data_IF_021552145763
#
_entry.id   IF_021552145763
#
_cell.length_a   1.000
_cell.length_b   1.000
_cell.length_c   1.000
_cell.angle_alpha   90.00
_cell.angle_beta   90.00
_cell.angle_gamma   90.00
#
_symmetry.space_group_name_H-M   'P 1'
#
loop_
_entity.id
_entity.type
_entity.pdbx_description
1 polymer ?
#
# COMPACT_ATOMS: atom_id res chain seq x y z
N UNK A 1 -14.31 -30.57 -4.95
CA UNK A 1 -14.96 -29.21 -4.55
C UNK A 1 -15.24 -29.38 -3.16
N UNK A 2 -16.19 -30.27 -2.57
CA UNK A 2 -17.35 -29.96 -1.27
C UNK A 2 -15.59 -30.79 -0.25
N UNK A 3 -14.91 -31.15 -0.40
CA UNK A 3 -14.09 -32.15 0.67
C UNK A 3 -12.74 -31.69 0.58
N UNK A 4 -12.35 -30.21 -0.48
CA UNK A 4 -11.19 -29.00 -0.34
C UNK A 4 -11.55 -28.66 0.46
N UNK A 5 -12.91 -27.39 0.44
CA UNK A 5 -13.21 -26.39 0.97
C UNK A 5 -13.26 -26.80 2.61
N UNK A 6 -13.50 -27.93 3.37
CA UNK A 6 -13.89 -28.83 4.25
C UNK A 6 -12.20 -28.66 5.23
N UNK A 7 -11.25 -29.36 3.94
CA UNK A 7 -10.05 -29.58 4.60
C UNK A 7 -9.10 -27.88 4.76
N UNK A 8 -9.44 -26.51 3.96
CA UNK A 8 -9.14 -25.56 4.48
C UNK A 8 -9.80 -24.93 5.45
N UNK A 9 -10.92 -24.98 5.87
CA UNK A 9 -11.48 -25.30 7.11
C UNK A 9 -11.33 -25.98 8.29
N UNK A 10 -10.67 -26.68 8.28
CA UNK A 10 -10.31 -27.48 9.06
C UNK A 10 -8.67 -26.83 9.28
N UNK A 11 -8.17 -26.92 8.31
CA UNK A 11 -6.67 -25.95 8.57
C UNK A 11 -6.23 -24.53 9.34
N UNK A 12 -7.88 -24.15 8.65
CA UNK A 12 -7.45 -22.84 9.46
C UNK A 12 -7.87 -22.47 10.76
N UNK A 13 -9.04 -23.75 11.35
CA UNK A 13 -8.99 -24.03 12.73
C UNK A 13 -7.94 -24.65 13.44
N UNK A 14 -7.00 -24.91 12.95
CA UNK A 14 -6.10 -25.71 13.36
C UNK A 14 -4.78 -24.81 13.96
N UNK A 15 -5.02 -23.63 13.05
CA UNK A 15 -3.82 -22.42 13.23
C UNK A 15 -3.00 -22.17 12.15
N UNK A 16 -3.42 -22.24 11.03
CA UNK A 16 -2.30 -22.37 9.63
C UNK A 16 -1.96 -20.90 9.27
N UNK A 17 -2.77 -19.99 10.01
CA UNK A 17 -2.94 -18.94 9.55
C UNK A 17 -1.62 -17.99 10.54
N UNK A 18 -1.81 -18.36 11.93
CA UNK A 18 -0.88 -17.91 12.63
C UNK A 18 0.80 -18.96 12.34
N UNK A 19 1.01 -19.52 11.71
CA UNK A 19 1.95 -20.56 11.43
C UNK A 19 2.32 -19.57 9.83
N UNK A 20 1.70 -19.16 9.24
CA UNK A 20 1.96 -18.37 8.05
C UNK A 20 2.19 -16.79 8.45
N UNK A 21 1.58 -16.47 9.84
CA UNK A 21 2.35 -14.93 10.34
C UNK A 21 3.50 -15.21 10.08
N UNK A 22 3.60 -16.27 11.47
CA UNK A 22 5.62 -16.24 11.38
C UNK A 22 6.25 -16.81 9.96
N UNK A 23 6.08 -17.54 9.04
CA UNK A 23 6.47 -17.64 8.23
C UNK A 23 6.64 -16.39 7.57
N UNK A 24 5.93 -15.06 7.06
CA UNK A 24 6.15 -14.19 6.51
C UNK A 24 7.18 -13.50 7.16
N UNK A 25 7.45 -13.44 8.08
CA UNK A 25 8.68 -12.82 9.35
C UNK A 25 10.30 -13.56 9.44
N UNK A 26 10.00 -14.43 8.45
CA UNK A 26 11.45 -15.40 7.80
C UNK A 26 12.49 -14.04 7.64
N UNK A 27 13.95 -14.32 7.28
CA UNK A 27 14.67 -14.00 6.76
C UNK A 27 15.15 -14.44 5.28
N UNK A 28 14.66 -15.59 5.21
CA UNK A 28 14.61 -16.66 4.08
C UNK A 28 13.22 -16.52 3.06
N UNK A 29 13.37 -15.46 2.20
CA UNK A 29 12.68 -15.38 1.33
C UNK A 29 11.65 -16.44 0.63
N UNK A 30 12.58 -17.68 0.62
CA UNK A 30 11.71 -18.80 0.23
C UNK A 30 10.68 -19.53 1.24
N UNK A 31 10.89 -19.24 2.26
CA UNK A 31 9.80 -19.33 3.25
C UNK A 31 8.73 -18.30 3.28
N UNK A 32 9.23 -17.19 3.13
CA UNK A 32 8.01 -16.05 3.10
C UNK A 32 7.28 -16.39 1.60
N UNK A 33 8.03 -16.84 0.76
CA UNK A 33 6.77 -17.04 -0.36
C UNK A 33 6.49 -18.24 -0.43
N UNK A 34 6.96 -19.66 0.15
CA UNK A 34 5.87 -20.32 0.10
C UNK A 34 4.70 -20.10 1.39
N UNK A 35 5.25 -19.11 2.30
CA UNK A 35 3.47 -18.48 3.03
C UNK A 35 2.40 -17.85 2.48
N UNK A 36 3.55 -17.09 1.56
CA UNK A 36 2.25 -16.09 0.27
C UNK A 36 1.64 -17.14 -0.66
N UNK A 37 2.38 -17.96 -1.33
CA UNK A 37 1.55 -19.06 -1.83
C UNK A 37 0.55 -19.97 -1.24
N UNK A 38 0.97 -19.86 -0.27
CA UNK A 38 -0.16 -20.55 0.30
C UNK A 38 -1.61 -19.81 0.64
N UNK A 39 -1.13 -18.55 1.03
CA UNK A 39 -2.57 -17.48 1.71
C UNK A 39 -3.43 -17.53 -0.02
N UNK A 40 -2.14 -17.39 -0.73
CA UNK A 40 -2.94 -16.75 -2.50
C UNK A 40 -3.56 -18.11 -2.83
N UNK A 41 -3.24 -19.98 -2.26
CA UNK A 41 -4.38 -20.77 -2.30
C UNK A 41 -5.53 -20.66 -1.63
N UNK A 42 -5.35 -20.17 -0.43
CA UNK A 42 -6.60 -20.01 0.65
C UNK A 42 -7.42 -19.11 -0.02
N UNK A 43 -7.11 -17.45 -0.55
CA UNK A 43 -7.81 -16.61 -1.18
C UNK A 43 -8.47 -17.56 -2.70
N UNK A 44 -7.95 -18.04 -3.28
CA UNK A 44 -8.20 -19.20 -4.38
C UNK A 44 -9.15 -19.52 -4.45
N UNK A 45 -9.44 -20.38 -3.17
CA UNK A 45 -10.51 -21.20 -2.85
C UNK A 45 -11.58 -20.45 -2.39
N UNK A 46 -11.32 -19.89 -0.83
CA UNK A 46 -12.55 -18.52 -0.44
C UNK A 46 -11.88 -17.72 0.26
N UNK A 47 -12.13 -16.54 -0.43
CA UNK A 47 -11.30 -15.40 0.36
C UNK A 47 -11.77 -14.77 1.94
N UNK A 48 -13.18 -15.43 2.06
CA UNK A 48 -13.99 -15.28 3.20
C UNK A 48 -13.04 -16.05 4.94
N UNK A 49 -12.16 -16.85 4.53
CA UNK A 49 -11.73 -17.33 5.04
C UNK A 49 -10.77 -16.48 5.96
N UNK A 50 -9.73 -16.17 5.30
CA UNK A 50 -8.66 -15.32 5.50
C UNK A 50 -9.29 -13.93 5.73
N UNK A 51 -10.49 -13.68 5.50
CA UNK A 51 -10.97 -12.05 5.85
C UNK A 51 -11.18 -12.33 6.94
N UNK A 52 -11.99 -13.27 7.83
CA UNK A 52 -12.58 -13.91 9.34
C UNK A 52 -11.54 -14.26 9.87
N UNK A 53 -10.42 -14.09 9.45
CA UNK A 53 -8.91 -14.32 10.63
C UNK A 53 -8.63 -13.20 10.35
N UNK A 54 -8.27 -12.07 9.10
CA UNK A 54 -7.89 -10.20 9.88
C UNK A 54 -8.71 -9.38 10.84
N UNK A 55 -10.20 -10.04 10.47
CA UNK A 55 -10.80 -9.12 11.89
C UNK A 55 -10.76 -9.31 13.40
N UNK A 56 -10.13 -10.53 13.32
CA UNK A 56 -9.54 -11.22 14.91
C UNK A 56 -8.53 -10.95 15.46
N UNK A 57 -7.77 -10.23 16.69
CA UNK A 57 -6.79 -9.60 17.06
C UNK A 57 -5.48 -10.15 16.29
N UNK A 58 -5.70 -11.23 16.45
CA UNK A 58 -4.27 -12.35 15.83
C UNK A 58 -4.04 -12.07 14.61
N UNK A 59 -5.12 -11.66 13.69
CA UNK A 59 -5.70 -11.06 11.98
C UNK A 59 -4.84 -9.85 11.71
N UNK A 60 -4.72 -8.85 12.73
CA UNK A 60 -4.28 -7.37 12.63
C UNK A 60 -3.25 -7.57 12.16
N UNK A 61 -2.41 -8.49 12.72
CA UNK A 61 -0.81 -8.64 12.79
C UNK A 61 -0.27 -9.14 11.16
N UNK A 62 -1.56 -10.16 10.87
CA UNK A 62 -1.30 -10.93 9.70
C UNK A 62 -0.89 -9.69 8.55
N UNK A 63 -1.97 -8.73 8.61
CA UNK A 63 -2.68 -7.51 7.67
C UNK A 63 -1.15 -6.67 7.82
N UNK A 64 -1.01 -6.52 8.76
CA UNK A 64 0.76 -5.62 8.93
C UNK A 64 1.78 -5.89 8.44
N UNK A 65 1.60 -7.57 8.19
CA UNK A 65 2.95 -8.71 8.01
C UNK A 65 2.70 -7.95 6.19
N UNK A 66 1.39 -8.54 6.04
CA UNK A 66 1.33 -8.33 3.96
C UNK A 66 1.50 -7.48 3.69
N UNK A 67 1.00 -5.49 4.58
CA UNK A 67 1.58 -4.31 4.44
C UNK A 67 2.79 -4.38 4.32
N UNK A 68 3.76 -4.85 4.88
CA UNK A 68 5.37 -4.51 5.45
C UNK A 68 5.78 -5.38 4.05
N UNK A 69 5.08 -6.41 3.84
CA UNK A 69 5.45 -7.52 2.26
C UNK A 69 5.51 -6.83 1.33
N UNK A 70 4.76 -6.05 0.95
CA UNK A 70 4.56 -5.08 -0.42
C UNK A 70 5.59 -4.20 -0.49
N UNK A 71 5.84 -3.35 0.50
CA UNK A 71 7.00 -3.01 0.95
C UNK A 71 8.45 -2.96 1.22
N UNK A 72 8.60 -4.58 0.89
CA UNK A 72 10.12 -5.43 1.24
C UNK A 72 10.08 -5.99 0.05
N UNK A 73 11.28 -5.42 -0.60
CA UNK A 73 11.75 -5.88 -1.64
C UNK A 73 12.85 -7.48 -0.97
N UNK A 74 11.84 -8.26 -1.52
CA UNK A 74 12.48 -10.08 -1.57
C UNK A 74 12.68 -10.27 -2.95
N UNK A 75 12.93 -9.33 -4.06
CA UNK A 75 12.89 -10.00 -5.41
C UNK A 75 11.91 -10.54 -5.73
N UNK A 76 11.89 -11.34 -6.89
CA UNK A 76 11.11 -12.22 -7.55
C UNK A 76 9.21 -11.25 -7.71
N UNK A 77 9.31 -10.53 -8.17
CA UNK A 77 8.04 -9.86 -8.02
C UNK A 77 6.77 -10.02 -6.83
N UNK A 78 7.55 -10.51 -5.50
CA UNK A 78 6.64 -11.32 -4.28
C UNK A 78 5.83 -9.99 -3.73
N UNK A 79 6.50 -8.55 -4.10
CA UNK A 79 5.61 -7.03 -3.88
C UNK A 79 4.35 -7.15 -4.51
N UNK A 80 4.11 -7.90 -5.77
CA UNK A 80 2.95 -7.82 -6.55
C UNK A 80 1.96 -8.69 -5.65
N UNK A 81 2.64 -10.23 -5.82
CA UNK A 81 1.89 -11.05 -4.66
C UNK A 81 0.96 -10.42 -3.15
N UNK A 82 2.09 -9.50 -2.50
CA UNK A 82 1.55 -8.67 -1.54
C UNK A 82 0.17 -7.91 -2.38
N UNK A 83 0.75 -7.19 -3.24
CA UNK A 83 -0.43 -6.15 -3.40
C UNK A 83 -1.94 -6.84 -4.02
N UNK A 84 -1.99 -8.21 -4.54
CA UNK A 84 -3.06 -9.00 -5.18
C UNK A 84 -3.60 -9.70 -3.15
N UNK A 85 -2.94 -9.99 -2.36
CA UNK A 85 -4.00 -10.36 -1.71
C UNK A 85 -4.42 -9.33 -0.87
N UNK A 86 -3.43 -7.69 -0.38
CA UNK A 86 -4.49 -6.67 -0.04
C UNK A 86 -5.33 -6.53 -0.42
N UNK A 87 -5.61 -6.33 -2.21
CA UNK A 87 -6.82 -5.75 -3.04
C UNK A 87 -7.71 -7.25 -2.26
N UNK A 88 -7.81 -8.14 -2.79
CA UNK A 88 -8.62 -9.26 -2.27
C UNK A 88 -9.38 -8.93 -0.92
N UNK A 89 -8.01 -8.46 0.33
CA UNK A 89 -8.60 -8.16 1.24
C UNK A 89 -9.15 -6.92 1.88
N UNK A 90 -9.24 -5.95 1.24
CA UNK A 90 -9.85 -4.83 0.93
C UNK A 90 -10.81 -4.33 -0.02
N UNK A 91 -10.84 -5.40 -1.05
CA UNK A 91 -12.80 -5.34 -1.76
C UNK A 91 -13.98 -5.04 -1.06
N UNK A 92 -14.35 -4.01 -1.21
CA UNK A 92 -15.70 -3.91 -1.05
C UNK A 92 -16.83 -4.53 -1.37
N UNK A 93 -16.57 -4.43 -3.04
CA UNK A 93 -17.72 -5.54 -3.52
C UNK A 93 -17.95 -7.13 -3.35
N UNK A 94 -16.88 -7.54 -3.13
CA UNK A 94 -17.31 -8.86 -2.26
C UNK A 94 -17.26 -9.20 -0.66
N UNK A 95 -17.01 -8.50 0.03
CA UNK A 95 -16.75 -8.01 1.51
C UNK A 95 -18.66 -7.45 2.23
N UNK A 96 -19.10 -8.11 2.49
CA UNK A 96 -20.59 -7.49 3.56
C UNK A 96 -20.77 -7.58 4.93
N UNK A 97 -21.70 -6.09 4.80
CA UNK A 97 -21.45 -6.32 6.68
C UNK A 97 -20.20 -5.35 7.55
N UNK A 98 -20.51 -5.66 8.94
CA UNK A 98 -19.64 -4.98 9.90
C UNK A 98 -17.64 -5.81 9.53
N UNK A 99 -18.00 -7.03 9.11
CA UNK A 99 -16.32 -7.67 8.57
C UNK A 99 -15.61 -6.55 8.18
N UNK A 100 -16.21 -5.74 6.65
CA UNK A 100 -15.89 -4.97 5.83
C UNK A 100 -15.45 -3.84 6.21
N UNK A 101 -16.08 -3.04 7.25
CA UNK A 101 -15.85 -1.70 7.76
C UNK A 101 -14.93 -1.96 8.52
N UNK A 102 -14.49 -2.98 9.66
CA UNK A 102 -13.77 -3.74 10.37
C UNK A 102 -12.19 -3.68 9.85
N UNK A 103 -11.82 -4.15 8.35
CA UNK A 103 -10.58 -4.60 7.87
C UNK A 103 -10.38 -3.13 7.19
N UNK A 104 -11.15 -2.85 6.79
CA UNK A 104 -10.64 -1.16 6.20
C UNK A 104 -10.06 -0.50 6.99
N UNK A 105 -11.19 -0.10 8.07
CA UNK A 105 -10.83 0.45 9.51
C UNK A 105 -9.13 0.39 9.83
N UNK A 106 -9.33 -0.62 10.39
CA UNK A 106 -7.76 -1.28 10.45
C UNK A 106 -6.48 -1.25 9.49
N UNK A 107 -7.14 -1.31 8.03
CA UNK A 107 -6.00 -0.71 7.18
C UNK A 107 -5.70 0.84 7.72
N UNK A 108 -6.40 1.76 7.71
CA UNK A 108 -6.38 3.06 7.39
C UNK A 108 -5.82 3.57 8.80
N UNK A 109 -6.27 2.88 10.01
CA UNK A 109 -5.81 3.27 10.99
C UNK A 109 -4.49 3.01 11.24
N UNK A 110 -4.12 1.84 11.01
CA UNK A 110 -2.77 1.34 11.27
C UNK A 110 -1.27 1.10 10.28
N UNK A 111 -2.35 0.89 9.12
CA UNK A 111 -1.09 0.59 7.79
C UNK A 111 -1.06 1.63 6.85
N UNK A 112 -2.10 2.36 6.29
CA UNK A 112 -1.76 3.50 5.46
C UNK A 112 -1.02 4.52 5.73
N UNK A 113 -0.46 4.88 6.92
CA UNK A 113 0.72 6.02 7.00
C UNK A 113 2.22 5.33 6.61
N UNK A 114 2.51 3.84 6.74
CA UNK A 114 3.74 3.68 6.44
C UNK A 114 3.81 3.03 5.00
N UNK A 115 2.61 3.19 4.19
CA UNK A 115 2.33 3.07 3.24
C UNK A 115 2.87 4.66 2.46
N UNK A 116 2.34 5.90 2.59
CA UNK A 116 2.75 7.01 2.61
C UNK A 116 4.19 7.83 3.02
N UNK A 117 4.52 6.91 3.98
CA UNK A 117 5.79 7.08 4.69
C UNK A 117 7.02 6.61 3.54
N UNK A 118 6.60 5.61 3.22
CA UNK A 118 7.82 4.71 2.04
C UNK A 118 7.54 6.17 1.06
N UNK A 119 6.87 6.42 0.54
CA UNK A 119 6.58 7.52 -0.59
C UNK A 119 7.32 8.29 -0.75
N UNK A 120 6.58 9.33 0.78
CA UNK A 120 7.80 9.94 1.14
C UNK A 120 9.49 10.39 1.30
N UNK A 121 9.36 9.29 2.01
CA UNK A 121 10.88 8.43 2.15
C UNK A 121 11.69 8.78 1.10
N UNK A 122 11.09 8.15 -0.20
CA UNK A 122 11.60 8.12 -1.27
C UNK A 122 11.92 9.27 -2.37
N UNK A 123 11.01 10.17 -1.96
CA UNK A 123 10.90 11.53 -2.54
C UNK A 123 11.20 12.43 -1.89
N UNK A 124 11.92 12.94 -1.09
CA UNK A 124 12.43 14.25 -0.12
C UNK A 124 11.64 15.76 -1.03
N UNK A 125 11.50 16.14 0.05
CA UNK A 125 10.62 17.60 -1.00
C UNK A 125 12.85 18.45 -0.85
N UNK A 126 12.67 19.01 -2.17
CA UNK A 126 13.27 19.90 -2.16
C UNK A 126 12.95 21.28 -2.00
N UNK A 127 13.22 21.91 -0.32
CA UNK A 127 13.13 23.18 0.14
C UNK A 127 13.44 22.86 1.39
N UNK A 128 14.24 22.93 1.77
CA UNK A 128 15.51 24.19 2.83
C UNK A 128 16.51 24.24 2.15
N UNK A 129 16.94 25.46 2.01
CA UNK A 129 18.36 25.70 2.17
C UNK A 129 18.78 25.99 3.37
N UNK A 130 19.33 25.16 4.20
CA UNK A 130 19.41 26.16 5.25
C UNK A 130 20.97 26.55 5.49
N UNK A 131 21.00 28.15 5.01
CA UNK A 131 21.82 28.74 5.75
C UNK A 131 22.60 28.37 6.88
N UNK A 132 23.49 28.02 6.95
CA UNK A 132 24.94 28.31 8.10
C UNK A 132 26.28 27.51 7.05
N UNK A 133 27.03 28.39 7.30
CA UNK A 133 28.50 27.61 7.54
C UNK A 133 29.16 26.84 6.31
N UNK A 134 29.91 27.65 5.75
CA UNK A 134 31.09 27.24 5.17
C UNK A 134 31.66 26.14 6.01
N UNK A 135 32.09 25.02 5.82
CA UNK A 135 33.66 24.78 6.20
C UNK A 135 33.81 23.30 5.17
N UNK A 136 35.27 23.40 4.50
CA UNK A 136 35.49 22.49 3.48
C UNK A 136 35.65 21.00 3.98
N UNK A 137 35.51 19.82 3.49
CA UNK A 137 36.11 19.31 3.52
C UNK A 137 36.06 18.12 2.65
N UNK A 138 36.85 17.86 1.62
CA UNK A 138 36.93 16.51 0.46
C UNK A 138 36.68 15.29 1.40
N UNK A 139 35.21 14.84 1.20
CA UNK A 139 35.07 13.69 2.00
C UNK A 139 33.96 12.56 0.67
N UNK A 140 34.11 12.08 0.08
CA UNK A 140 33.58 11.03 -0.69
C UNK A 140 32.29 10.87 0.03
N UNK A 141 30.98 11.55 -0.65
CA UNK A 141 29.42 11.48 -0.53
C UNK A 141 29.29 10.02 -0.87
N UNK A 142 29.62 8.77 -0.16
CA UNK A 142 28.76 7.67 -0.61
C UNK A 142 27.66 7.89 -0.69
N UNK A 143 26.82 7.53 -1.90
CA UNK A 143 25.72 7.82 -2.47
C UNK A 143 24.78 6.49 -2.45
N UNK A 144 24.39 7.05 -1.26
CA UNK A 144 23.28 5.73 -0.21
C UNK A 144 22.04 6.30 -0.37
N UNK A 145 21.97 7.05 -1.12
CA UNK A 145 20.14 7.03 -1.64
C UNK A 145 19.43 6.36 -2.23
N UNK A 146 19.19 5.34 -1.23
CA UNK A 146 18.57 4.37 -0.84
C UNK A 146 17.35 4.04 -1.23
N UNK A 147 16.29 4.75 -2.46
CA UNK A 147 15.33 5.04 -2.60
C UNK A 147 14.86 3.75 -2.85
N UNK A 148 13.29 3.40 -2.54
CA UNK A 148 12.67 2.37 -2.06
C UNK A 148 12.83 1.95 -3.98
N UNK A 149 12.62 0.51 -4.46
CA UNK A 149 12.56 -0.13 -5.84
C UNK A 149 11.18 0.84 -6.23
N UNK A 150 11.34 1.27 -7.48
CA UNK A 150 10.20 1.84 -8.34
C UNK A 150 9.04 1.19 -8.44
N UNK A 151 9.02 -0.42 -8.35
CA UNK A 151 7.97 -1.44 -8.68
C UNK A 151 7.38 -1.15 -7.45
N UNK A 152 8.04 -1.24 -6.08
CA UNK A 152 7.05 -1.02 -4.48
C UNK A 152 6.58 0.30 -5.14
N UNK A 153 6.89 1.31 -5.57
CA UNK A 153 6.03 2.44 -5.21
C UNK A 153 5.11 2.57 -6.28
N UNK A 154 5.53 1.54 -7.08
CA UNK A 154 3.95 1.89 -8.00
C UNK A 154 2.88 0.76 -7.76
N UNK A 155 3.13 -0.08 -6.98
CA UNK A 155 2.05 -1.34 -6.45
C UNK A 155 1.63 0.14 -5.34
N UNK A 156 2.14 0.81 -4.62
CA UNK A 156 1.70 1.27 -3.58
C UNK A 156 0.33 2.25 -4.26
N UNK A 157 1.37 3.11 -5.25
CA UNK A 157 0.05 3.98 -5.80
C UNK A 157 -1.19 3.35 -6.40
N UNK A 158 -0.77 1.92 -7.25
CA UNK A 158 -2.03 0.86 -7.93
C UNK A 158 -3.14 1.00 -6.53
N UNK A 159 -2.24 0.03 -5.55
CA UNK A 159 -2.83 0.14 -4.22
C UNK A 159 -3.90 1.38 -3.95
N UNK A 160 -3.38 2.70 -4.35
CA UNK A 160 -4.33 3.71 -3.54
C UNK A 160 -4.92 4.12 -4.52
N UNK A 161 -4.77 4.16 -5.41
CA UNK A 161 -5.90 3.98 -6.51
C UNK A 161 -7.18 3.04 -6.44
N UNK A 162 -6.62 1.62 -6.14
CA UNK A 162 -7.84 1.51 -5.73
C UNK A 162 -8.44 1.82 -4.68
N UNK A 163 -8.02 1.90 -3.74
CA UNK A 163 -8.91 2.44 -2.09
C UNK A 163 -9.84 3.71 -2.58
N UNK A 164 -9.08 4.51 -3.65
CA UNK A 164 -9.96 5.55 -4.47
C UNK A 164 -11.48 4.89 -4.90
N UNK A 165 -11.28 4.37 -5.46
CA UNK A 165 -12.63 3.58 -6.29
C UNK A 165 -13.85 2.83 -5.21
N UNK A 166 -13.15 1.93 -4.17
CA UNK A 166 -13.45 1.45 -3.38
C UNK A 166 -14.21 1.63 -2.33
N UNK A 167 -13.75 2.35 -1.33
CA UNK A 167 -13.47 3.12 -0.16
C UNK A 167 -13.76 4.83 -0.32
N UNK A 168 -15.09 5.40 -1.05
CA UNK A 168 -14.86 6.65 -1.08
C UNK A 168 -15.30 7.70 -0.16
N UNK A 169 -15.67 7.39 0.87
CA UNK A 169 -15.51 8.14 2.40
C UNK A 169 -14.73 7.93 2.78
N UNK A 170 -13.77 7.23 3.28
CA UNK A 170 -12.62 6.52 4.17
C UNK A 170 -11.92 7.31 3.58
N UNK A 171 -11.39 7.38 2.42
CA UNK A 171 -10.18 7.42 1.66
C UNK A 171 -10.07 9.39 1.26
N UNK A 172 -11.60 9.69 1.24
CA UNK A 172 -11.56 11.30 1.34
C UNK A 172 -10.91 11.78 2.70
N UNK A 173 -11.88 11.31 4.00
CA UNK A 173 -11.19 11.53 5.07
C UNK A 173 -9.83 12.01 5.30
N UNK A 174 -9.02 10.87 4.73
CA UNK A 174 -7.60 10.60 4.82
C UNK A 174 -7.07 11.96 3.92
N UNK A 175 -7.81 11.96 2.52
CA UNK A 175 -6.94 13.20 1.84
C UNK A 175 -7.11 14.29 2.22
N UNK A 176 -7.82 14.80 3.16
CA UNK A 176 -8.28 16.13 3.42
C UNK A 176 -7.00 16.21 4.91
N UNK A 177 -6.91 14.99 5.76
CA UNK A 177 -6.22 15.28 7.07
C UNK A 177 -4.77 14.86 6.88
N UNK A 178 -4.58 14.32 5.98
CA UNK A 178 -2.88 13.80 6.24
C UNK A 178 -2.04 14.55 4.73
N UNK A 179 -2.62 15.17 3.94
CA UNK A 179 -2.02 15.55 2.90
C UNK A 179 -1.92 14.73 1.64
N UNK A 180 -2.30 13.48 1.69
CA UNK A 180 -2.13 12.31 0.83
C UNK A 180 -1.82 12.19 -0.05
N UNK A 181 -2.50 13.45 -1.34
CA UNK A 181 -2.44 14.08 -2.50
C UNK A 181 -1.49 14.49 -3.12
N UNK A 182 -0.67 15.57 -1.57
CA UNK A 182 0.64 16.18 -1.81
C UNK A 182 1.89 14.79 -1.91
N UNK A 183 1.80 14.17 -0.88
CA UNK A 183 2.73 12.67 -1.04
C UNK A 183 2.84 12.23 -1.91
N UNK A 184 1.61 11.47 -2.51
CA UNK A 184 1.49 10.75 -3.70
C UNK A 184 2.51 11.90 -4.75
N UNK A 185 1.61 13.02 -5.19
CA UNK A 185 2.33 13.96 -6.34
C UNK A 185 4.13 13.83 -6.07
N UNK A 186 4.51 13.62 -5.10
CA UNK A 186 5.62 13.70 -4.99
C UNK A 186 6.53 12.73 -6.16
N UNK A 187 5.44 11.67 -6.43
CA UNK A 187 5.97 10.84 -7.09
C UNK A 187 6.56 11.48 -8.68
N UNK A 188 5.58 12.23 -9.19
CA UNK A 188 6.05 13.23 -10.25
C UNK A 188 7.37 13.52 -10.70
N UNK A 189 8.62 13.53 -9.21
CA UNK A 189 9.99 14.30 -9.32
C UNK A 189 10.81 13.05 -9.76
N UNK A 190 10.04 11.62 -9.44
CA UNK A 190 11.01 10.74 -9.82
C UNK A 190 11.40 10.60 -11.39
N UNK A 191 12.50 9.97 -11.82
CA UNK A 191 13.01 9.70 -13.13
C UNK A 191 12.06 8.95 -14.21
N UNK A 192 11.58 7.98 -13.57
CA UNK A 192 10.86 6.93 -14.13
C UNK A 192 9.44 7.23 -14.73
N UNK A 193 9.51 6.99 -15.53
CA UNK A 193 8.10 8.26 -16.29
C UNK A 193 6.82 7.10 -16.16
N UNK A 194 7.03 5.85 -16.04
CA UNK A 194 5.72 5.47 -15.34
C UNK A 194 4.97 5.02 -14.22
N UNK A 195 6.02 5.72 -12.85
CA UNK A 195 5.65 6.33 -11.89
C UNK A 195 4.76 7.73 -11.98
N UNK A 196 5.21 8.71 -12.77
CA UNK A 196 4.65 10.08 -12.91
C UNK A 196 3.53 9.58 -14.03
N UNK A 197 2.91 8.44 -14.58
CA UNK A 197 2.19 7.96 -15.34
C UNK A 197 0.88 7.39 -14.20
N UNK A 198 1.96 7.02 -13.32
CA UNK A 198 1.17 6.27 -11.67
C UNK A 198 0.17 7.90 -10.82
N UNK A 199 1.43 8.55 -10.98
CA UNK A 199 0.67 9.26 -9.98
C UNK A 199 -0.29 10.42 -10.81
N UNK A 200 -0.06 10.91 -12.29
CA UNK A 200 -1.25 11.36 -13.13
C UNK A 200 -2.94 10.78 -13.12
N UNK A 201 -2.54 9.05 -12.87
CA UNK A 201 -3.68 7.88 -12.71
C UNK A 201 -4.03 8.28 -11.52
N UNK A 202 -3.38 8.43 -10.77
CA UNK A 202 -4.02 8.64 -9.14
C UNK A 202 -5.09 9.81 -9.05
N UNK A 203 -4.12 10.68 -9.64
CA UNK A 203 -5.32 12.14 -9.63
C UNK A 203 -6.47 12.13 -10.18
N UNK A 204 -6.17 11.82 -11.49
CA UNK A 204 -7.62 11.15 -12.41
C UNK A 204 -8.61 10.34 -11.72
N UNK A 205 -8.10 9.45 -11.17
CA UNK A 205 -8.97 8.43 -10.53
C UNK A 205 -9.66 9.26 -9.50
N UNK A 206 -9.46 10.23 -8.49
CA UNK A 206 -10.10 11.30 -7.63
C UNK A 206 -10.43 12.07 -8.23
N UNK A 207 -10.49 13.24 -9.04
CA UNK A 207 -11.13 13.82 -9.85
C UNK A 207 -12.45 13.59 -10.78
N UNK A 208 -12.02 12.24 -11.53
CA UNK A 208 -13.32 11.33 -11.94
C UNK A 208 -14.72 10.99 -11.08
N UNK A 209 -14.11 11.41 -9.95
CA UNK A 209 -15.49 11.16 -8.91
C UNK A 209 -16.48 12.36 -8.87
N UNK A 210 -16.17 13.65 -9.49
CA UNK A 210 -16.79 14.53 -9.24
C UNK A 210 -16.89 15.39 -7.74
N UNK A 211 -16.44 14.77 -6.93
CA UNK A 211 -16.61 15.43 -5.52
C UNK A 211 -16.04 17.11 -5.47
N UNK A 212 -17.29 18.42 -5.42
CA UNK A 212 -16.74 19.13 -5.29
C UNK A 212 -15.90 19.74 -4.27
N UNK A 213 -15.45 18.90 -2.86
CA UNK A 213 -14.63 19.00 -1.84
C UNK A 213 -13.02 18.87 -2.33
N UNK A 214 -13.16 17.84 -3.27
CA UNK A 214 -11.79 17.50 -3.71
C UNK A 214 -11.48 18.17 -4.32
N UNK A 215 -12.46 18.32 -5.60
CA UNK A 215 -12.07 19.96 -6.44
C UNK A 215 -11.07 20.72 -6.00
N UNK A 216 -12.49 21.48 -5.03
CA UNK A 216 -11.76 22.81 -4.66
C UNK A 216 -10.66 22.08 -3.54
N UNK A 217 -10.52 21.51 -2.75
CA UNK A 217 -9.02 21.33 -2.48
C UNK A 217 -7.80 20.81 -3.61
N UNK A 218 -7.89 20.56 -4.38
CA UNK A 218 -7.36 20.40 -5.85
C UNK A 218 -6.96 22.07 -5.95
N UNK A 219 -7.70 22.82 -6.32
CA UNK A 219 -7.73 24.03 -6.73
C UNK A 219 -7.23 25.01 -5.44
N UNK A 220 -7.14 25.18 -4.46
CA UNK A 220 -6.82 25.76 -3.49
C UNK A 220 -5.71 25.90 -3.25
N UNK A 221 -5.12 23.85 -2.95
CA UNK A 221 -4.34 23.55 -3.06
C UNK A 221 -2.55 24.02 -4.06
N UNK A 222 -3.11 24.15 -5.55
CA UNK A 222 -2.36 24.00 -6.75
C UNK A 222 -1.66 22.80 -6.88
N UNK A 223 -2.60 21.98 -6.30
CA UNK A 223 -1.96 20.19 -6.50
C UNK A 223 -2.09 19.98 -8.13
N UNK A 224 -2.48 20.75 -9.07
CA UNK A 224 -2.70 20.20 -10.40
C UNK A 224 -0.80 20.92 -10.90
N UNK A 225 -0.39 21.62 -10.25
CA UNK A 225 1.11 22.15 -10.65
C UNK A 225 2.22 20.99 -10.45
N UNK A 226 2.34 20.26 -9.75
CA UNK A 226 3.27 18.98 -10.52
C UNK A 226 3.17 18.14 -11.46
N UNK A 227 1.50 18.07 -11.81
CA UNK A 227 0.50 17.22 -13.18
C UNK A 227 1.43 18.39 -13.97
N UNK A 228 1.12 19.32 -14.17
CA UNK A 228 1.05 20.56 -15.46
C UNK A 228 2.62 20.33 -15.83
N UNK A 229 3.63 20.32 -15.15
CA UNK A 229 5.12 20.53 -15.11
C UNK A 229 5.59 19.44 -15.61
N UNK A 230 5.24 17.78 -14.88
CA UNK A 230 5.38 16.77 -15.99
C UNK A 230 5.02 16.18 -17.27
N UNK A 231 4.05 16.90 -17.65
CA UNK A 231 3.72 16.47 -18.93
C UNK A 231 4.24 17.32 -20.12
#
# INVERSE_FOLDING_TARGET
MVQQLRLFRDLMNEGIFDIIADTLQSEDKKIVLTGTDILILFLNQDPNLLRSYVVRQEGIRLLGLLVKGMITDFGDDMHCQFLEILRSLLDSYTLSGAQRDNIIEIFYEKHLGQLIDVITASCPNEEVPSSSGKSSGFGERVDTRNGMKPEILSNICELLCFCVLHHPYRIKCNFLLDNLIEKVLTLTRRKEKYLVVAAVRFVRTILSRHDEHLINHFVKNNLLKPIVRCL
#
